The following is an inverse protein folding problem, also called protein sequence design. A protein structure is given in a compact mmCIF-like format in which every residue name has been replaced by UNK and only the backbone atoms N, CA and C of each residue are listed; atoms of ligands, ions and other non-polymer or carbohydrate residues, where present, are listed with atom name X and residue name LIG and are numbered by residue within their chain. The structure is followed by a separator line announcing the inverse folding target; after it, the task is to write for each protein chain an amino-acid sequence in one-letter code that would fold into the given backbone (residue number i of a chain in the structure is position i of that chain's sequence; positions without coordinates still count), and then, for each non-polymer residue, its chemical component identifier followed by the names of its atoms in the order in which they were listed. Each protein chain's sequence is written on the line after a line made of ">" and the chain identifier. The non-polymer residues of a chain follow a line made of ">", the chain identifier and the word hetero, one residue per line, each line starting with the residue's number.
data_IF_600585034036
#
_entry.id   IF_600585034036
#
_cell.length_a   1.000
_cell.length_b   1.000
_cell.length_c   1.000
_cell.angle_alpha   90.00
_cell.angle_beta   90.00
_cell.angle_gamma   90.00
#
_symmetry.space_group_name_H-M   'P 1'
#
loop_
_entity.id
_entity.type
_entity.pdbx_description
1 polymer ?
#
# COMPACT_ATOMS: atom_id res chain seq x y z
N UNK A 1 -2.60 31.75 -3.24
CA UNK A 1 -2.31 30.69 -2.78
C UNK A 1 -1.51 30.65 -2.47
N UNK A 2 -1.40 29.43 -1.05
CA UNK A 2 -0.36 29.07 -0.35
C UNK A 2 0.86 28.62 -1.20
N UNK A 3 2.01 28.76 -0.97
CA UNK A 3 2.88 28.02 -1.88
C UNK A 3 3.09 26.87 -1.51
N UNK A 4 3.18 25.82 -2.46
CA UNK A 4 3.54 24.50 -2.27
C UNK A 4 4.29 23.71 -1.97
N UNK A 5 5.61 24.01 -1.80
CA UNK A 5 6.75 23.77 -1.46
C UNK A 5 7.33 25.23 -0.60
N UNK A 6 7.84 25.71 0.72
CA UNK A 6 8.37 26.08 1.53
C UNK A 6 9.50 25.63 1.62
N UNK A 7 10.88 26.72 1.74
CA UNK A 7 12.03 26.86 2.69
C UNK A 7 11.64 26.46 3.80
N UNK A 8 12.66 25.53 4.15
CA UNK A 8 12.90 26.12 5.73
C UNK A 8 12.79 27.11 6.36
N UNK A 9 12.08 27.73 7.44
CA UNK A 9 12.12 28.94 8.20
C UNK A 9 13.62 29.27 8.85
N UNK A 10 14.06 30.68 8.66
CA UNK A 10 15.35 30.90 9.28
C UNK A 10 15.35 30.82 11.17
N UNK A 11 16.25 29.99 11.26
CA UNK A 11 16.32 29.71 12.84
C UNK A 11 17.36 29.73 13.36
N UNK A 12 18.08 30.01 14.89
CA UNK A 12 19.26 29.73 15.71
C UNK A 12 20.02 28.65 14.38
N UNK A 13 19.58 27.63 14.16
CA UNK A 13 19.95 26.31 14.13
C UNK A 13 20.24 25.99 12.53
N UNK A 14 19.63 27.02 11.41
CA UNK A 14 19.07 26.86 9.82
C UNK A 14 19.00 28.18 9.62
N UNK A 15 20.06 28.52 9.04
CA UNK A 15 20.28 29.93 8.09
C UNK A 15 19.69 29.73 6.49
N UNK A 16 20.09 28.35 6.14
CA UNK A 16 20.03 28.64 4.83
C UNK A 16 18.93 27.93 3.78
N UNK A 17 17.59 28.30 4.07
CA UNK A 17 16.23 28.18 3.78
C UNK A 17 16.51 27.25 2.71
N UNK A 18 16.89 25.51 3.05
CA UNK A 18 16.55 24.89 1.96
C UNK A 18 15.35 24.83 1.31
N UNK A 19 15.18 24.08 0.07
CA UNK A 19 13.95 23.49 -0.07
C UNK A 19 13.84 22.27 -0.82
N UNK A 20 12.23 21.58 -0.93
CA UNK A 20 12.43 20.37 -1.17
C UNK A 20 12.80 20.32 -2.74
N UNK A 21 13.49 19.29 -2.76
CA UNK A 21 13.83 18.80 -4.13
C UNK A 21 13.59 18.08 -4.43
N UNK A 22 12.61 17.28 -5.82
CA UNK A 22 11.71 17.03 -6.06
C UNK A 22 12.05 16.22 -7.32
N UNK A 23 11.86 14.90 -7.82
CA UNK A 23 12.40 14.18 -8.97
C UNK A 23 11.49 14.76 -9.94
N UNK A 24 11.41 14.58 -11.04
CA UNK A 24 10.31 15.22 -12.24
C UNK A 24 9.25 14.37 -12.25
N UNK A 25 9.74 12.64 -11.88
CA UNK A 25 8.52 11.94 -11.87
C UNK A 25 7.96 11.40 -11.04
N UNK A 26 8.17 12.49 -9.78
CA UNK A 26 7.28 12.41 -8.50
C UNK A 26 6.01 13.25 -8.79
N UNK A 27 4.88 12.85 -8.04
CA UNK A 27 4.16 13.00 -7.92
C UNK A 27 3.48 13.91 -6.43
N UNK A 28 2.93 14.89 -6.41
CA UNK A 28 3.07 16.03 -4.76
C UNK A 28 1.40 16.19 -4.78
N UNK A 29 0.23 15.50 -3.71
CA UNK A 29 -0.80 16.08 -4.28
C UNK A 29 -0.87 17.74 -3.78
N UNK A 30 -1.84 18.47 -4.36
CA UNK A 30 -2.00 19.78 -4.15
C UNK A 30 -2.59 20.13 -2.48
N UNK A 31 -3.06 19.14 -1.94
CA UNK A 31 -3.03 19.53 -0.41
C UNK A 31 -1.98 18.70 0.99
N UNK A 32 -0.58 18.16 0.36
CA UNK A 32 0.49 18.00 1.25
C UNK A 32 0.93 19.51 1.26
N UNK A 33 1.60 19.14 2.38
CA UNK A 33 2.49 20.39 3.33
C UNK A 33 3.90 19.93 2.91
N UNK A 34 4.80 20.44 2.66
CA UNK A 34 6.23 20.22 2.13
C UNK A 34 7.14 21.34 2.30
N UNK A 35 8.17 21.52 3.71
CA UNK A 35 8.73 22.22 4.38
C UNK A 35 10.38 22.15 3.94
N UNK A 36 11.39 22.07 3.91
CA UNK A 36 12.63 22.11 4.06
C UNK A 36 13.79 21.59 3.14
N UNK A 37 14.39 20.63 4.04
CA UNK A 37 15.66 20.33 2.67
C UNK A 37 14.81 18.60 2.74
N UNK A 38 14.04 18.70 2.09
CA UNK A 38 13.51 17.52 1.58
C UNK A 38 13.74 16.89 0.16
N UNK A 39 14.21 15.70 0.25
CA UNK A 39 14.73 14.95 -1.05
C UNK A 39 13.57 13.68 -1.56
N UNK A 40 13.00 13.99 -2.78
CA UNK A 40 11.86 12.94 -3.21
C UNK A 40 12.91 12.23 -4.10
N UNK A 41 12.58 11.07 -4.41
CA UNK A 41 13.33 10.14 -5.18
C UNK A 41 12.23 10.20 -6.26
N UNK A 42 12.59 9.12 -7.89
CA UNK A 42 11.79 8.88 -8.74
C UNK A 42 10.86 8.00 -8.43
N UNK A 43 9.49 8.65 -9.34
CA UNK A 43 8.38 7.89 -8.80
C UNK A 43 7.45 7.88 -7.60
N UNK A 44 8.14 8.76 -6.62
CA UNK A 44 7.58 8.93 -5.45
C UNK A 44 6.32 9.27 -5.50
N UNK A 45 5.05 9.15 -4.64
CA UNK A 45 3.90 9.73 -4.79
C UNK A 45 3.64 9.91 -3.10
N UNK A 46 2.93 11.43 -3.45
CA UNK A 46 2.45 11.68 -2.20
C UNK A 46 1.20 12.21 -1.90
N UNK A 47 0.31 11.89 -1.20
CA UNK A 47 -1.13 12.01 -1.05
C UNK A 47 -1.81 13.44 -0.15
N UNK A 48 -3.07 13.39 -0.54
CA UNK A 48 -3.46 14.46 0.62
C UNK A 48 -3.58 14.69 1.76
N UNK A 49 -3.16 15.75 2.50
CA UNK A 49 -2.97 15.87 4.19
C UNK A 49 -1.84 15.44 4.32
N UNK A 50 -1.00 15.43 3.97
CA UNK A 50 0.24 14.72 4.83
C UNK A 50 1.30 16.22 4.67
N UNK A 51 2.07 16.01 6.08
CA UNK A 51 2.71 17.12 6.46
C UNK A 51 4.25 16.64 6.71
N UNK A 52 5.52 16.47 5.63
CA UNK A 52 6.63 16.62 5.72
C UNK A 52 7.13 17.99 5.77
N UNK A 53 7.93 18.15 7.02
CA UNK A 53 8.56 19.29 6.91
C UNK A 53 10.19 19.04 8.12
N UNK A 54 10.86 19.77 7.03
CA UNK A 54 12.41 19.35 7.88
C UNK A 54 13.05 20.57 8.58
N UNK A 55 12.36 21.02 9.61
CA UNK A 55 12.50 22.53 9.64
C UNK A 55 13.77 22.54 11.46
N UNK A 56 13.27 21.51 11.96
CA UNK A 56 14.21 21.31 12.96
C UNK A 56 15.57 20.43 12.68
N UNK A 57 14.68 18.90 12.54
CA UNK A 57 15.71 18.15 12.20
C UNK A 57 15.73 17.86 10.80
N UNK A 58 16.76 17.90 10.40
CA UNK A 58 17.14 17.78 8.75
C UNK A 58 18.28 17.66 8.21
N UNK A 59 18.46 16.65 6.90
CA UNK A 59 17.76 16.52 5.90
C UNK A 59 16.81 15.43 5.97
N UNK A 60 15.83 15.41 5.54
CA UNK A 60 15.03 14.19 4.89
C UNK A 60 14.97 13.78 3.63
N UNK A 61 15.31 12.19 3.83
CA UNK A 61 14.95 11.66 2.22
C UNK A 61 13.54 10.22 2.43
N UNK A 62 13.13 10.77 1.03
CA UNK A 62 12.30 9.68 0.43
C UNK A 62 12.72 9.27 -0.89
N UNK A 63 13.15 7.74 -1.08
CA UNK A 63 14.08 6.83 -2.09
C UNK A 63 12.69 6.36 -3.11
N UNK A 64 13.02 6.37 -4.15
CA UNK A 64 12.20 5.88 -5.32
C UNK A 64 11.11 4.82 -5.40
N UNK A 65 10.25 5.18 -6.16
CA UNK A 65 8.94 4.19 -6.14
C UNK A 65 8.26 4.08 -4.69
N UNK A 66 8.34 5.26 -3.65
CA UNK A 66 7.69 5.12 -2.47
C UNK A 66 6.87 5.69 -2.13
N UNK A 67 5.84 5.40 -1.49
CA UNK A 67 4.36 6.05 -1.31
C UNK A 67 4.16 6.44 -0.07
N UNK A 68 3.99 7.66 0.38
CA UNK A 68 3.88 8.45 1.17
C UNK A 68 2.15 8.83 1.49
N UNK A 69 1.11 7.94 2.05
CA UNK A 69 -0.46 8.10 2.23
C UNK A 69 -0.61 9.12 2.80
N UNK A 70 -2.47 9.40 2.86
CA UNK A 70 -3.08 10.30 3.53
C UNK A 70 -2.76 10.78 5.23
N UNK A 71 -2.48 12.05 5.10
CA UNK A 71 -2.69 11.77 6.77
C UNK A 71 -1.41 11.82 7.60
N UNK A 72 0.05 11.17 6.47
CA UNK A 72 1.03 11.03 7.16
C UNK A 72 1.90 12.01 7.43
N UNK A 73 2.56 12.19 8.70
CA UNK A 73 3.36 13.58 9.60
C UNK A 73 4.62 12.47 9.52
N UNK A 74 5.71 13.51 8.85
CA UNK A 74 7.29 13.56 9.03
C UNK A 74 7.99 14.69 9.43
N UNK A 75 8.48 14.70 10.59
CA UNK A 75 8.98 15.41 11.39
C UNK A 75 10.33 14.48 11.83
N UNK A 76 11.33 15.53 12.39
CA UNK A 76 12.71 15.35 13.21
C UNK A 76 12.91 16.46 14.37
N UNK A 77 13.84 15.76 15.28
CA UNK A 77 14.21 16.44 16.32
C UNK A 77 15.46 17.48 16.13
N UNK A 78 15.64 18.41 16.03
CA UNK A 78 17.23 19.22 15.92
C UNK A 78 18.61 18.33 16.06
N UNK A 79 18.58 17.35 16.98
CA UNK A 79 20.02 16.71 17.17
C UNK A 79 19.07 15.08 16.96
N UNK A 80 20.75 14.56 16.77
CA UNK A 80 20.58 12.99 16.02
C UNK A 80 20.35 13.03 15.14
N UNK A 81 21.41 12.15 14.58
CA UNK A 81 20.99 11.27 12.64
C UNK A 81 21.17 10.07 12.92
N UNK A 82 20.35 9.42 11.54
CA UNK A 82 20.84 8.34 11.27
C UNK A 82 22.02 8.35 10.16
N UNK A 83 22.24 7.40 9.89
CA UNK A 83 23.26 6.91 8.70
C UNK A 83 22.43 6.90 6.91
N UNK A 84 22.18 7.31 6.24
CA UNK A 84 21.33 6.94 5.10
C UNK A 84 22.33 5.92 4.45
N UNK A 85 21.83 4.77 3.20
CA UNK A 85 22.38 3.75 2.74
C UNK A 85 23.81 4.31 1.97
N UNK A 86 23.49 5.57 1.61
CA UNK A 86 24.47 6.63 0.69
C UNK A 86 25.80 7.16 1.80
N UNK A 87 25.59 6.50 3.20
CA UNK A 87 26.21 6.87 4.09
C UNK A 87 26.70 8.36 4.46
N UNK A 88 25.44 8.95 4.19
CA UNK A 88 25.09 10.57 4.53
C UNK A 88 24.48 10.66 5.82
N UNK A 89 24.47 11.54 6.86
CA UNK A 89 23.91 12.00 8.07
C UNK A 89 22.57 12.41 7.48
N UNK A 90 21.00 11.67 8.12
CA UNK A 90 19.61 12.26 8.08
C UNK A 90 19.20 12.17 9.03
N UNK A 91 18.07 13.12 8.94
CA UNK A 91 16.74 13.15 10.31
C UNK A 91 16.19 12.17 10.31
N UNK A 92 16.02 11.63 8.76
CA UNK A 92 14.64 10.95 8.39
C UNK A 92 15.17 10.39 6.65
N UNK A 93 15.06 9.20 6.96
CA UNK A 93 15.47 8.25 5.74
C UNK A 93 14.69 6.68 5.82
N UNK A 94 14.07 7.67 4.28
CA UNK A 94 12.92 6.33 3.54
C UNK A 94 13.19 5.69 2.27
N UNK A 95 13.64 4.40 2.83
CA UNK A 95 14.14 3.54 1.44
C UNK A 95 13.51 3.55 0.00
N UNK A 96 13.93 2.91 -0.63
CA UNK A 96 13.20 2.81 -2.04
C UNK A 96 11.93 1.81 -1.78
N UNK A 97 11.05 1.50 -2.55
CA UNK A 97 9.70 1.05 -2.68
C UNK A 97 9.20 0.58 -1.27
N UNK A 98 8.97 1.91 -0.42
CA UNK A 98 8.15 1.37 0.74
C UNK A 98 6.92 2.35 0.62
N UNK A 99 6.21 1.27 1.42
CA UNK A 99 4.98 2.05 1.88
C UNK A 99 4.72 2.31 3.37
N UNK A 100 4.69 4.30 3.28
CA UNK A 100 4.37 5.12 4.72
C UNK A 100 2.58 5.07 4.69
N UNK A 101 2.04 4.41 5.28
CA UNK A 101 0.65 4.12 4.65
C UNK A 101 -0.25 5.38 6.07
N UNK A 102 -1.92 5.34 5.34
CA UNK A 102 -2.53 6.10 6.15
C UNK A 102 -2.17 6.63 7.59
N UNK A 103 -2.20 7.97 8.01
CA UNK A 103 -1.67 8.49 8.93
C UNK A 103 -0.60 7.57 10.26
N UNK A 104 0.59 7.09 9.89
CA UNK A 104 1.73 6.75 9.60
C UNK A 104 2.59 8.35 10.74
N UNK A 105 3.18 7.91 11.40
CA UNK A 105 3.73 9.34 11.69
C UNK A 105 5.80 8.14 12.16
N UNK A 106 6.67 9.04 10.99
CA UNK A 106 7.88 8.60 10.96
C UNK A 106 8.21 10.08 11.56
N UNK A 107 9.13 9.90 12.58
CA UNK A 107 9.98 11.22 13.63
C UNK A 107 11.64 10.45 13.72
N UNK A 108 12.35 11.44 13.17
CA UNK A 108 13.58 11.73 13.35
C UNK A 108 14.01 11.60 14.69
N UNK A 109 15.30 11.24 15.16
CA UNK A 109 15.97 10.27 13.84
C UNK A 109 15.91 8.83 13.70
N UNK A 110 15.47 8.65 12.76
CA UNK A 110 14.70 7.24 12.14
C UNK A 110 15.11 7.24 10.59
N UNK A 111 15.26 5.58 10.85
CA UNK A 111 15.91 5.07 9.24
C UNK A 111 14.38 3.70 8.97
N UNK A 112 14.12 3.96 7.92
CA UNK A 112 13.43 2.91 7.42
C UNK A 112 13.94 2.61 6.28
N UNK A 113 14.34 1.03 5.96
CA UNK A 113 15.15 0.81 5.27
C UNK A 113 13.91 0.30 3.76
N UNK A 114 14.68 -0.18 2.94
CA UNK A 114 13.72 -0.51 1.61
C UNK A 114 13.04 -1.55 1.64
N UNK A 115 12.03 -1.31 1.16
CA UNK A 115 10.56 -2.46 0.57
C UNK A 115 9.69 -2.56 2.09
N UNK A 116 10.01 -2.11 2.62
CA UNK A 116 9.59 -1.90 3.91
C UNK A 116 7.14 -1.74 4.08
N UNK A 117 6.78 -2.20 4.48
CA UNK A 117 5.50 -1.62 4.75
C UNK A 117 5.48 -1.22 5.77
N UNK A 118 4.83 0.26 6.66
CA UNK A 118 4.74 0.71 7.63
C UNK A 118 2.95 1.09 7.73
N UNK A 119 2.43 0.37 7.94
CA UNK A 119 0.91 -0.06 8.15
C UNK A 119 0.20 1.13 9.18
N UNK A 120 -1.10 1.33 8.98
CA UNK A 120 -2.05 2.04 9.04
C UNK A 120 -1.69 2.67 10.80
N UNK A 121 -1.54 4.27 11.16
CA UNK A 121 -1.79 4.95 12.23
C UNK A 121 -0.36 4.10 12.98
N UNK A 122 0.89 3.53 12.31
CA UNK A 122 1.68 2.90 12.80
C UNK A 122 2.91 4.39 13.37
N UNK A 123 3.64 4.16 14.27
CA UNK A 123 4.71 5.53 14.64
C UNK A 123 5.68 4.76 14.62
N UNK A 124 7.07 5.46 13.68
CA UNK A 124 8.47 4.94 13.96
C UNK A 124 9.15 6.39 15.06
N UNK A 125 9.79 6.05 15.64
CA UNK A 125 10.45 7.11 16.95
C UNK A 125 11.54 7.21 17.05
N UNK A 126 12.95 7.25 17.00
CA UNK A 126 14.42 7.23 17.25
C UNK A 126 14.41 5.98 17.11
N UNK A 127 14.17 4.87 15.94
CA UNK A 127 14.33 3.92 15.55
C UNK A 127 14.77 3.81 14.21
N UNK A 128 15.29 2.56 14.26
CA UNK A 128 15.65 1.73 12.28
C UNK A 128 15.11 0.79 12.19
N UNK A 129 14.21 0.59 10.99
CA UNK A 129 13.56 -0.45 10.62
C UNK A 129 14.36 -0.95 9.63
N UNK A 130 14.72 -1.95 9.70
CA UNK A 130 15.70 -2.74 8.18
C UNK A 130 14.77 -3.00 7.41
N UNK A 131 15.56 -3.47 5.98
CA UNK A 131 14.89 -3.82 5.08
C UNK A 131 14.03 -4.46 4.86
N UNK A 132 13.01 -4.66 3.88
CA UNK A 132 11.70 -5.35 3.93
C UNK A 132 11.00 -6.06 5.28
N UNK A 133 11.18 -4.78 6.15
CA UNK A 133 9.93 -5.42 7.39
C UNK A 133 8.41 -5.08 6.62
N UNK A 134 7.94 -5.43 7.43
CA UNK A 134 6.54 -5.22 7.88
C UNK A 134 5.58 -5.24 9.05
N UNK A 135 5.32 -3.65 8.81
CA UNK A 135 4.95 -3.06 10.30
C UNK A 135 3.23 -2.84 9.92
N UNK A 136 2.15 -3.76 10.59
CA UNK A 136 1.16 -3.68 10.97
C UNK A 136 0.60 -2.64 11.20
N UNK A 137 -0.67 -2.54 11.64
CA UNK A 137 -1.53 -1.46 11.93
C UNK A 137 -1.18 -1.29 13.64
N UNK A 138 -1.33 0.04 13.87
CA UNK A 138 -1.01 0.63 15.02
C UNK A 138 -0.20 -0.39 16.14
N UNK A 139 0.93 -0.03 15.15
CA UNK A 139 2.17 -0.42 16.20
C UNK A 139 3.15 0.94 16.68
N UNK A 140 3.59 0.69 17.60
CA UNK A 140 4.58 1.43 18.16
C UNK A 140 6.14 1.15 18.19
N UNK A 141 7.39 1.72 17.41
CA UNK A 141 8.21 1.58 17.62
C UNK A 141 9.60 2.02 17.84
N UNK A 142 10.17 2.10 18.97
CA UNK A 142 10.63 3.56 19.39
C UNK A 142 11.61 3.01 20.46
N UNK A 143 12.81 3.65 20.38
CA UNK A 143 14.17 3.60 21.00
C UNK A 143 15.17 2.22 20.54
N UNK A 144 14.77 1.98 19.26
CA UNK A 144 14.83 0.14 18.91
C UNK A 144 15.42 0.16 17.30
N UNK A 145 16.29 -0.80 17.28
CA UNK A 145 16.48 -1.31 15.67
C UNK A 145 15.60 -2.66 15.68
N UNK A 146 15.09 -2.13 14.57
CA UNK A 146 14.12 -3.62 13.68
C UNK A 146 15.15 -4.30 13.29
N UNK A 147 15.30 -5.85 13.43
CA UNK A 147 16.04 -6.47 12.29
C UNK A 147 15.80 -6.48 10.93
N UNK A 148 15.94 -6.57 9.48
CA UNK A 148 15.87 -6.80 8.36
C UNK A 148 14.66 -7.96 8.55
N UNK A 149 13.67 -7.98 7.01
CA UNK A 149 12.70 -8.62 7.07
C UNK A 149 11.79 -9.35 8.11
N UNK A 150 11.74 -8.37 9.22
CA UNK A 150 10.88 -8.86 10.15
C UNK A 150 9.74 -8.61 10.04
N UNK A 151 8.69 -9.34 10.91
CA UNK A 151 7.02 -8.95 10.84
C UNK A 151 6.60 -8.30 12.36
N UNK A 152 6.02 -7.05 11.79
CA UNK A 152 5.38 -6.59 13.52
C UNK A 152 4.19 -6.54 13.27
N UNK A 153 3.43 -7.46 14.44
CA UNK A 153 2.38 -7.67 14.36
C UNK A 153 1.63 -6.40 14.73
N UNK A 154 0.33 -6.42 14.69
CA UNK A 154 -0.63 -4.79 14.87
C UNK A 154 -0.65 -4.43 16.29
N UNK A 155 -1.01 -3.21 16.87
CA UNK A 155 -0.87 -2.53 18.01
C UNK A 155 0.39 -3.28 19.13
N UNK A 156 1.32 -3.78 18.31
CA UNK A 156 2.67 -3.53 18.97
C UNK A 156 3.11 -2.88 19.72
N UNK A 157 3.77 -2.30 21.04
CA UNK A 157 4.68 -1.36 21.31
C UNK A 157 6.26 -1.91 21.93
N UNK A 158 6.77 -1.70 21.13
CA UNK A 158 8.41 -2.53 20.56
C UNK A 158 9.29 -1.20 21.11
N UNK A 159 9.54 -0.84 22.70
CA UNK A 159 10.53 -0.10 23.07
C UNK A 159 11.73 -0.78 23.42
N UNK A 160 11.79 -1.71 23.58
CA UNK A 160 13.30 -2.49 24.31
C UNK A 160 13.84 -3.39 23.27
N UNK A 161 15.13 -3.69 22.54
CA UNK A 161 15.73 -3.85 22.24
C UNK A 161 15.64 -5.85 21.90
N UNK A 162 15.66 -6.00 23.00
CA UNK A 162 15.37 -7.11 23.41
C UNK A 162 13.88 -7.99 22.80
N UNK A 163 12.71 -7.31 22.95
CA UNK A 163 11.41 -7.41 21.90
C UNK A 163 11.53 -7.57 20.56
N UNK A 164 12.86 -6.37 19.82
CA UNK A 164 12.76 -6.03 18.50
C UNK A 164 13.39 -7.46 18.18
N UNK A 165 14.13 -7.93 18.86
CA UNK A 165 15.01 -9.56 17.98
C UNK A 165 14.21 -10.47 18.35
N UNK A 166 13.28 -10.84 19.07
CA UNK A 166 12.35 -11.42 19.09
C UNK A 166 11.10 -11.62 17.98
N UNK A 167 11.23 -10.45 17.07
CA UNK A 167 9.87 -10.78 16.23
C UNK A 167 9.86 -11.76 15.15
N UNK A 168 8.83 -11.89 14.99
CA UNK A 168 8.60 -12.92 13.42
C UNK A 168 9.49 -12.89 12.49
N UNK A 169 9.85 -13.28 11.32
CA UNK A 169 10.33 -13.10 10.06
C UNK A 169 8.77 -12.53 8.94
N UNK A 170 9.06 -12.03 8.36
CA UNK A 170 7.78 -11.69 7.28
C UNK A 170 7.88 -12.73 6.47
N UNK A 171 6.62 -13.32 6.07
CA UNK A 171 6.87 -14.65 5.09
C UNK A 171 6.62 -14.09 3.79
N UNK A 172 6.44 -14.84 2.95
CA UNK A 172 6.01 -14.36 1.22
C UNK A 172 4.85 -13.51 1.33
N UNK A 173 3.93 -14.28 1.71
CA UNK A 173 2.60 -13.15 1.66
C UNK A 173 2.77 -11.93 1.83
N UNK A 174 3.35 -11.69 3.05
CA UNK A 174 3.47 -10.11 3.83
C UNK A 174 3.82 -9.50 2.54
N UNK A 175 4.99 -9.80 1.84
CA UNK A 175 6.06 -9.18 0.88
C UNK A 175 5.51 -8.93 -0.55
N UNK A 176 4.55 -9.99 -0.75
CA UNK A 176 3.96 -9.89 -2.14
C UNK A 176 2.33 -8.95 -1.96
N UNK A 177 2.04 -8.89 -0.71
CA UNK A 177 1.00 -7.87 -0.17
C UNK A 177 1.78 -6.46 -0.28
N UNK A 178 3.27 -6.23 0.34
CA UNK A 178 3.65 -4.96 -0.14
C UNK A 178 4.21 -4.50 -1.29
N UNK A 179 4.46 -5.57 -2.55
CA UNK A 179 4.84 -5.25 -3.17
C UNK A 179 3.80 -4.68 -4.03
N UNK A 180 2.57 -5.61 -4.40
CA UNK A 180 1.27 -5.15 -4.67
C UNK A 180 0.57 -3.72 -4.54
N UNK A 181 1.03 -3.54 -3.23
CA UNK A 181 0.45 -1.74 -2.48
C UNK A 181 1.35 -0.54 -3.33
N UNK A 182 2.69 -0.89 -3.42
CA UNK A 182 3.62 -0.38 -4.36
C UNK A 182 2.97 -0.30 -5.82
N UNK A 183 2.77 -1.43 -6.47
CA UNK A 183 2.17 -1.04 -7.78
C UNK A 183 1.01 -0.44 -8.22
N UNK A 184 0.49 -0.25 -7.08
CA UNK A 184 -1.22 0.12 -7.10
C UNK A 184 -0.80 1.88 -7.08
N UNK A 185 0.09 2.17 -6.28
CA UNK A 185 0.64 3.91 -5.96
C UNK A 185 1.39 4.21 -7.01
N UNK A 186 1.82 3.27 -8.02
CA UNK A 186 2.74 3.73 -9.35
C UNK A 186 1.33 3.88 -10.24
N UNK A 187 0.76 3.02 -10.40
CA UNK A 187 -0.59 3.14 -11.20
C UNK A 187 -1.56 4.55 -10.78
N UNK A 188 -1.51 4.91 -9.72
CA UNK A 188 -2.74 5.97 -9.12
C UNK A 188 -1.74 7.12 -9.35
N UNK A 189 -0.09 7.32 -9.59
CA UNK A 189 0.40 8.08 -9.93
C UNK A 189 0.95 8.76 -11.16
N UNK A 190 1.19 7.51 -11.87
CA UNK A 190 0.62 7.55 -13.59
C UNK A 190 -0.67 8.18 -13.91
N UNK A 191 -1.65 8.08 -13.01
CA UNK A 191 -3.19 8.51 -13.49
C UNK A 191 -3.15 9.81 -12.90
N UNK A 192 -2.66 10.41 -11.50
CA UNK A 192 -2.76 11.80 -11.24
C UNK A 192 -2.21 12.28 -12.24
N UNK A 193 -1.13 12.05 -12.50
CA UNK A 193 -0.22 13.07 -13.71
C UNK A 193 -0.59 13.12 -15.21
N UNK A 194 -1.43 12.03 -15.23
CA UNK A 194 -2.29 12.33 -16.81
C UNK A 194 -3.49 12.88 -16.57
N UNK A 195 -3.89 12.94 -14.92
CA UNK A 195 -5.12 14.09 -14.95
C UNK A 195 -4.77 15.41 -15.05
N UNK A 196 -3.55 15.93 -15.37
CA UNK A 196 -3.20 17.23 -15.39
C UNK A 196 -2.60 17.31 -16.74
N UNK A 197 -2.51 16.29 -17.36
CA UNK A 197 -2.24 16.67 -19.23
C UNK A 197 -3.29 16.07 -19.82
N UNK A 198 -4.30 17.14 -20.88
CA UNK A 198 -5.14 17.17 -21.36
C UNK A 198 -5.15 16.48 -22.59
N UNK A 199 -4.51 15.92 -23.34
CA UNK A 199 -4.08 14.53 -24.14
C UNK A 199 -3.43 13.51 -23.66
N UNK A 200 -2.54 13.59 -22.26
CA UNK A 200 -3.19 12.19 -21.89
C UNK A 200 -4.51 11.61 -21.22
N UNK A 201 -5.61 12.18 -20.66
CA UNK A 201 -6.61 12.44 -19.90
C UNK A 201 -7.39 11.92 -21.21
N UNK A 202 -7.53 12.43 -22.35
CA UNK A 202 -8.32 12.46 -23.22
C UNK A 202 -7.92 10.79 -24.00
N UNK A 203 -6.94 10.43 -23.95
CA UNK A 203 -6.34 9.37 -24.83
C UNK A 203 -7.08 7.56 -23.52
N UNK A 204 -6.86 8.16 -22.42
CA UNK A 204 -7.34 6.89 -21.03
C UNK A 204 -8.87 6.88 -21.73
N UNK A 205 -9.76 7.94 -21.78
CA UNK A 205 -11.10 8.42 -21.51
C UNK A 205 -11.53 7.70 -23.17
N UNK A 206 -10.99 8.02 -24.40
CA UNK A 206 -11.21 7.07 -25.17
C UNK A 206 -10.14 6.22 -26.23
N UNK A 207 -10.24 5.00 -25.43
CA UNK A 207 -9.24 3.70 -26.31
C UNK A 207 -9.71 3.20 -27.41
N UNK A 208 -11.07 4.31 -28.05
CA UNK A 208 -10.84 4.01 -29.56
C UNK A 208 -10.87 5.08 -30.26
N UNK A 209 -9.29 4.84 -30.68
CA UNK A 209 -9.16 6.13 -31.44
C UNK A 209 -7.47 5.91 -32.14
N UNK A 210 -6.79 4.51 -32.04
CA UNK A 210 -5.83 4.19 -32.61
C UNK A 210 -6.15 3.15 -33.81
N UNK A 211 -6.08 3.14 -35.19
CA UNK A 211 -6.67 2.34 -35.99
C UNK A 211 -6.13 1.46 -36.91
N UNK A 212 -6.24 -0.06 -36.89
CA UNK A 212 -5.20 -0.94 -37.20
C UNK A 212 -5.03 -1.97 -36.68
N UNK A 213 -5.65 -2.74 -36.54
CA UNK A 213 -5.33 -4.06 -37.09
C UNK A 213 -6.53 -5.04 -37.39
N UNK A 214 -6.57 -6.08 -38.55
CA UNK A 214 -7.50 -7.18 -38.80
C UNK A 214 -8.21 -7.89 -38.06
N UNK A 215 -9.49 -7.68 -37.97
CA UNK A 215 -10.48 -8.12 -37.47
C UNK A 215 -10.26 -10.11 -38.29
N UNK A 216 -9.61 -11.29 -37.49
CA UNK A 216 -10.29 -12.22 -37.64
C UNK A 216 -11.24 -12.85 -36.90
N UNK A 217 -12.20 -13.94 -36.97
CA UNK A 217 -13.38 -14.16 -36.22
C UNK A 217 -13.06 -14.46 -35.00
N UNK A 218 -13.53 -14.23 -33.86
CA UNK A 218 -13.52 -14.90 -32.41
C UNK A 218 -14.36 -15.65 -32.41
N UNK A 219 -13.98 -17.04 -32.27
CA UNK A 219 -14.43 -18.04 -31.67
C UNK A 219 -14.67 -18.52 -30.55
N UNK A 220 -15.16 -18.50 -30.10
CA UNK A 220 -16.11 -18.31 -28.34
C UNK A 220 -15.04 -18.90 -27.40
N UNK A 221 -14.67 -17.76 -26.58
CA UNK A 221 -13.53 -18.46 -25.35
C UNK A 221 -13.76 -19.13 -24.21
N UNK A 222 -13.61 -19.90 -23.65
CA UNK A 222 -14.63 -20.79 -22.19
C UNK A 222 -13.66 -19.63 -21.75
N UNK A 223 -14.56 -19.60 -20.41
CA UNK A 223 -14.38 -19.21 -18.95
C UNK A 223 -12.96 -19.55 -18.40
N UNK A 224 -11.91 -18.85 -18.01
CA UNK A 224 -11.07 -18.96 -17.59
C UNK A 224 -11.18 -20.06 -16.32
N UNK A 225 -10.18 -21.05 -16.06
CA UNK A 225 -10.81 -22.18 -15.21
C UNK A 225 -10.37 -21.11 -13.75
N UNK A 226 -10.65 -21.49 -12.41
CA UNK A 226 -10.18 -21.06 -11.35
C UNK A 226 -8.68 -21.67 -10.66
N UNK A 227 -8.34 -20.24 -10.68
CA UNK A 227 -7.09 -20.37 -9.83
C UNK A 227 -6.51 -21.51 -8.77
N UNK A 228 -5.85 -22.48 -8.84
CA UNK A 228 -5.44 -23.27 -8.02
C UNK A 228 -5.80 -23.28 -6.43
N UNK A 229 -4.61 -22.13 -6.43
CA UNK A 229 -4.68 -21.54 -4.78
C UNK A 229 -6.50 -21.36 -3.88
N UNK A 230 -7.22 -20.78 -5.19
CA UNK A 230 -8.92 -20.55 -4.61
C UNK A 230 -9.81 -22.25 -4.84
N UNK A 231 -9.35 -23.07 -5.98
CA UNK A 231 -9.61 -24.33 -5.55
C UNK A 231 -9.41 -24.82 -4.22
N UNK A 232 -7.74 -24.42 -4.20
CA UNK A 232 -7.53 -25.58 -2.98
C UNK A 232 -8.35 -24.79 -1.33
N UNK A 233 -8.47 -23.14 -1.65
CA UNK A 233 -9.03 -22.99 -0.11
C UNK A 233 -10.47 -23.65 -0.29
N UNK A 234 -11.35 -23.51 -1.60
CA UNK A 234 -12.41 -24.21 -1.06
C UNK A 234 -12.94 -25.38 -0.49
N UNK A 235 -11.62 -26.10 -1.41
CA UNK A 235 -11.34 -28.02 -0.80
C UNK A 235 -11.33 -27.33 0.54
N UNK A 236 -10.63 -27.26 1.47
CA UNK A 236 -10.41 -26.36 2.49
C UNK A 236 -11.06 -26.35 3.43
N UNK A 237 -11.99 -25.20 3.16
CA UNK A 237 -13.67 -24.90 4.10
C UNK A 237 -14.39 -26.17 3.90
N UNK A 238 -14.87 -26.62 2.82
CA UNK A 238 -15.48 -27.74 2.96
C UNK A 238 -15.53 -28.97 3.41
N UNK A 239 -13.95 -28.96 4.15
CA UNK A 239 -13.62 -29.94 5.04
C UNK A 239 -13.77 -30.07 5.98
N UNK A 240 -14.05 -28.29 6.61
CA UNK A 240 -14.25 -28.03 7.92
C UNK A 240 -15.41 -28.02 8.07
N UNK A 241 -16.44 -28.11 7.23
CA UNK A 241 -18.05 -28.10 7.03
C UNK A 241 -18.50 -26.89 6.59
N UNK A 242 -17.98 -25.53 6.21
CA UNK A 242 -18.43 -24.71 6.51
C UNK A 242 -18.64 -24.40 4.36
N UNK A 243 -19.51 -23.42 4.89
CA UNK A 243 -20.54 -22.88 3.40
C UNK A 243 -19.44 -22.32 2.83
N UNK A 244 -19.38 -22.11 1.73
CA UNK A 244 -19.21 -20.77 0.07
C UNK A 244 -20.40 -19.82 0.25
N UNK A 245 -19.92 -18.47 0.61
CA UNK A 245 -21.01 -17.38 0.02
C UNK A 245 -19.76 -16.91 -1.09
N UNK A 246 -20.40 -15.74 -1.81
CA UNK A 246 -20.23 -15.00 -2.51
C UNK A 246 -20.64 -13.65 -2.54
N UNK A 247 -19.57 -12.34 -2.71
CA UNK A 247 -20.06 -11.15 -2.49
C UNK A 247 -19.28 -10.70 -4.14
N UNK A 248 -19.83 -9.48 -4.22
CA UNK A 248 -19.82 -8.59 -5.70
C UNK A 248 -19.90 -7.31 -5.27
N UNK A 249 -18.79 -6.28 -6.03
CA UNK A 249 -18.47 -4.67 -5.98
C UNK A 249 -18.16 -4.20 -7.30
N UNK A 250 -18.87 -3.36 -7.90
CA UNK A 250 -18.71 -2.11 -8.34
C UNK A 250 -17.11 -1.82 -7.72
N UNK A 251 -16.55 -1.06 -8.96
CA UNK A 251 -15.37 -0.36 -8.73
C UNK A 251 -15.85 1.08 -7.17
N UNK A 252 -16.54 1.65 -7.93
CA UNK A 252 -17.27 2.73 -6.71
C UNK A 252 -17.33 1.72 -5.09
N UNK A 253 -18.39 1.03 -5.10
CA UNK A 253 -18.48 -0.12 -3.86
C UNK A 253 -17.18 -0.49 -3.53
N UNK A 254 -16.23 -1.27 -4.55
CA UNK A 254 -14.96 -1.46 -3.79
C UNK A 254 -14.21 -0.97 -2.99
N UNK A 255 -14.26 0.74 -3.74
CA UNK A 255 -13.38 1.83 -2.71
C UNK A 255 -13.46 1.78 -1.83
N UNK A 256 -14.84 2.19 -1.39
CA UNK A 256 -15.85 2.18 0.06
C UNK A 256 -16.05 0.99 1.12
N UNK A 257 -15.40 -0.38 0.95
CA UNK A 257 -15.62 -1.40 1.48
C UNK A 257 -17.51 -1.49 1.35
N UNK A 258 -17.96 -1.61 0.30
CA UNK A 258 -19.32 -1.70 0.21
C UNK A 258 -19.41 -2.81 -0.48
N UNK A 259 -20.27 -3.89 -0.17
CA UNK A 259 -20.09 -5.45 -1.87
C UNK A 259 -22.20 -5.71 -1.35
N UNK A 260 -22.11 -6.14 -2.46
CA UNK A 260 -23.33 -6.51 -2.50
C UNK A 260 -23.61 -7.93 -2.18
N UNK A 261 -24.76 -8.67 -1.97
CA UNK A 261 -24.45 -9.93 -1.46
C UNK A 261 -24.59 -11.05 -2.49
N UNK A 262 -24.11 -11.75 -3.08
CA UNK A 262 -24.01 -13.02 -3.53
C UNK A 262 -24.69 -13.75 -3.35
N UNK A 263 -24.39 -15.16 -4.12
CA UNK A 263 -25.39 -16.66 -3.64
C UNK A 263 -24.31 -17.34 -2.22
N UNK A 264 -25.07 -17.57 -1.43
CA UNK A 264 -24.48 -18.86 -0.33
C UNK A 264 -24.92 -20.34 -1.43
N UNK A 265 -23.71 -20.71 -1.17
CA UNK A 265 -23.74 -22.29 -1.86
C UNK A 265 -24.18 -23.33 -1.45
N UNK A 266 -25.52 -24.17 -1.60
CA UNK A 266 -25.72 -24.73 -0.33
C UNK A 266 -25.20 -26.26 -0.53
N UNK A 267 -24.15 -26.31 -1.60
CA UNK A 267 -23.91 -27.71 -1.96
C UNK A 267 -22.43 -27.76 -0.76
N UNK A 268 -22.62 -29.16 0.19
CA UNK A 268 -21.14 -29.35 0.39
C UNK A 268 -20.00 -30.02 -0.92
N UNK A 269 -20.83 -30.69 -1.76
CA UNK A 269 -19.48 -31.11 -3.08
C UNK A 269 -18.72 -30.32 -3.78
N UNK A 270 -17.55 -30.52 -3.46
CA UNK A 270 -16.63 -30.13 -4.32
C UNK A 270 -16.74 -29.31 -5.77
N UNK A 271 -17.47 -30.26 -6.46
CA UNK A 271 -17.36 -29.99 -7.82
C UNK A 271 -18.59 -29.06 -8.29
N UNK A 272 -19.47 -29.38 -7.64
CA UNK A 272 -20.71 -28.30 -7.62
C UNK A 272 -20.23 -27.03 -7.07
N UNK A 273 -19.73 -26.67 -5.97
CA UNK A 273 -19.33 -25.95 -5.15
C UNK A 273 -18.43 -24.92 -6.59
N UNK A 274 -17.75 -25.43 -6.98
CA UNK A 274 -16.46 -25.27 -7.97
C UNK A 274 -17.55 -24.69 -9.01
N UNK A 275 -18.18 -25.36 -9.82
CA UNK A 275 -19.21 -24.90 -11.33
C UNK A 275 -19.63 -23.78 -10.76
N UNK A 276 -20.31 -23.69 -9.79
CA UNK A 276 -21.19 -22.32 -9.49
C UNK A 276 -20.30 -21.20 -8.51
N UNK A 277 -19.08 -21.31 -8.42
CA UNK A 277 -18.28 -20.13 -8.04
C UNK A 277 -17.89 -20.03 -9.55
N UNK A 278 -17.42 -20.50 -10.47
CA UNK A 278 -16.71 -20.18 -11.73
C UNK A 278 -17.94 -19.66 -12.50
N UNK A 279 -19.53 -20.37 -12.64
CA UNK A 279 -20.36 -19.56 -13.16
C UNK A 279 -20.82 -18.01 -12.87
N UNK A 280 -20.51 -18.14 -11.52
CA UNK A 280 -21.00 -16.71 -10.63
C UNK A 280 -19.78 -15.71 -11.02
N UNK A 281 -18.30 -16.10 -11.00
CA UNK A 281 -17.44 -15.20 -11.96
C UNK A 281 -17.55 -14.76 -13.22
N UNK A 282 -17.55 -15.49 -14.11
CA UNK A 282 -18.46 -15.70 -15.55
C UNK A 282 -19.78 -14.75 -15.83
N UNK A 283 -20.67 -14.57 -15.09
CA UNK A 283 -21.19 -13.74 -14.91
C UNK A 283 -21.67 -12.23 -14.53
N UNK A 284 -20.19 -12.26 -13.88
CA UNK A 284 -19.65 -11.28 -13.47
C UNK A 284 -18.73 -9.95 -13.77
N UNK A 285 -18.28 -10.45 -15.14
CA UNK A 285 -16.96 -9.94 -15.54
C UNK A 285 -15.99 -8.59 -15.08
N UNK A 286 -17.08 -7.48 -14.78
CA UNK A 286 -16.74 -6.20 -14.59
C UNK A 286 -16.88 -6.27 -13.14
N UNK A 287 -17.19 -6.86 -12.32
CA UNK A 287 -16.77 -6.55 -10.66
C UNK A 287 -15.99 -7.38 -9.95
N UNK A 288 -15.84 -6.55 -8.82
CA UNK A 288 -14.98 -7.32 -8.07
C UNK A 288 -15.66 -8.81 -7.02
N UNK A 289 -15.08 -9.75 -7.03
CA UNK A 289 -16.19 -10.67 -6.59
C UNK A 289 -14.98 -11.34 -5.35
N UNK A 290 -15.77 -11.73 -4.70
CA UNK A 290 -15.35 -12.04 -3.19
C UNK A 290 -15.75 -13.46 -2.38
N UNK A 291 -14.81 -14.13 -2.15
CA UNK A 291 -15.73 -15.55 -1.53
C UNK A 291 -15.10 -15.61 0.19
N UNK A 292 -16.39 -15.77 0.39
CA UNK A 292 -16.83 -15.92 2.16
C UNK A 292 -17.05 -17.47 2.09
N UNK A 293 -16.13 -17.62 3.27
CA UNK A 293 -16.28 -19.06 4.01
C UNK A 293 -17.67 -18.83 5.31
N UNK A 294 -18.61 -19.68 5.89
CA UNK A 294 -19.41 -19.62 6.66
C UNK A 294 -19.50 -20.85 7.40
N UNK A 295 -19.49 -20.73 8.83
CA UNK A 295 -19.59 -21.79 9.33
C UNK A 295 -20.79 -21.88 9.80
N UNK A 296 -21.30 -23.09 9.65
CA UNK A 296 -22.64 -23.70 9.27
C UNK A 296 -23.47 -23.71 11.01
N UNK A 297 -22.03 -23.58 11.82
CA UNK A 297 -22.46 -24.37 13.12
C UNK A 297 -22.58 -22.49 14.00
N UNK A 298 -21.29 -22.04 14.15
CA UNK A 298 -21.29 -21.01 14.04
C UNK A 298 -22.51 -19.40 13.91
N UNK A 299 -22.82 -19.62 12.23
CA UNK A 299 -23.75 -18.73 11.83
C UNK A 299 -22.44 -17.70 11.95
N UNK A 300 -21.33 -17.62 11.41
CA UNK A 300 -20.29 -16.92 11.37
C UNK A 300 -19.07 -17.00 9.99
N UNK A 301 -19.11 -15.56 9.69
CA UNK A 301 -18.19 -15.33 8.35
C UNK A 301 -16.56 -15.76 9.27
N UNK A 302 -15.86 -16.75 8.60
CA UNK A 302 -14.67 -17.30 8.99
C UNK A 302 -13.21 -16.76 8.13
N UNK A 303 -13.79 -16.48 6.57
CA UNK A 303 -12.91 -16.32 5.28
C UNK A 303 -13.42 -14.95 5.04
N UNK A 304 -12.95 -14.60 4.14
CA UNK A 304 -13.48 -13.15 3.05
C UNK A 304 -12.01 -12.93 2.38
N UNK A 305 -12.31 -13.59 1.14
CA UNK A 305 -11.14 -13.82 -0.62
C UNK A 305 -11.46 -12.60 -1.40
N UNK A 306 -10.97 -11.62 -1.78
CA UNK A 306 -11.00 -11.47 -3.14
C UNK A 306 -10.31 -12.61 -4.26
N UNK A 307 -11.27 -13.00 -5.17
CA UNK A 307 -11.14 -13.96 -5.84
C UNK A 307 -11.13 -13.45 -7.78
N UNK A 308 -11.57 -12.41 -7.61
CA UNK A 308 -11.72 -11.63 -9.19
C UNK A 308 -11.82 -10.43 -8.71
N UNK A 309 -11.22 -9.98 -9.98
CA UNK A 309 -10.97 -8.27 -10.01
C UNK A 309 -11.22 -7.83 -11.29
N UNK A 310 -11.59 -6.59 -11.77
CA UNK A 310 -12.40 -6.29 -13.36
C UNK A 310 -11.10 -5.74 -13.98
N UNK A 311 -10.72 -6.21 -15.12
CA UNK A 311 -10.00 -5.56 -16.08
C UNK A 311 -10.22 -4.18 -16.46
#
# INVERSE_FOLDING_TARGET
>A
MPLRHQPAPPTPWDHDQYKPTIAASAYVHPQCSLIGDVHLGENVIIAPNTSIRADEGTPFYIGANTNIQDGVVIHGLEQGRVLGDNQQAYSVWIGEGTCITHMALIHGPAYVGNECFIGFRSTVFNAQVGHGCIVMMHALIQDVEIPPGKYVPSGMVITTQQAADRLPDANESDRTFSHHVVEINQALRAGYRCANDIECATALQNPASSNGFHSAPHNGQAAHPLQADIVDVIRQQLRLGHHIGLEFADVRRFKVGSWQSGPTIASSHEAQVLTQVEQFLADHPSNYVRLLSIDSKAKQRQLEQVIQKPE
#
